data_IF_075362867906
#
_entry.id   IF_075362867906
#
_cell.length_a   1.000
_cell.length_b   1.000
_cell.length_c   1.000
_cell.angle_alpha   90.00
_cell.angle_beta   90.00
_cell.angle_gamma   90.00
#
_symmetry.space_group_name_H-M   'P 1'
#
loop_
_entity.id
_entity.type
_entity.pdbx_description
1 polymer ?
#
# COMPACT_ATOMS: atom_id res chain seq x y z
N UNK A 1 7.60 -3.70 -17.74
CA UNK A 1 7.95 -4.24 -16.60
C UNK A 1 6.96 -4.66 -15.63
N UNK A 2 6.81 -5.50 -14.63
CA UNK A 2 5.52 -5.11 -13.70
C UNK A 2 6.19 -5.35 -12.22
N UNK A 3 5.42 -4.54 -11.33
CA UNK A 3 5.87 -4.38 -9.95
C UNK A 3 5.15 -5.69 -9.39
N UNK A 4 4.00 -5.94 -9.63
CA UNK A 4 3.39 -7.17 -8.73
C UNK A 4 1.86 -7.63 -9.89
N UNK A 5 2.13 -8.99 -10.03
CA UNK A 5 1.06 -9.64 -10.79
C UNK A 5 0.16 -10.60 -9.52
N UNK A 6 -0.41 -10.70 -9.76
CA UNK A 6 -1.76 -11.75 -8.92
C UNK A 6 -2.56 -12.40 -10.31
N UNK A 7 -2.67 -13.66 -10.09
CA UNK A 7 -2.78 -14.85 -11.39
C UNK A 7 -3.74 -15.53 -10.88
N UNK A 8 -4.72 -15.45 -10.91
CA UNK A 8 -6.33 -16.12 -10.71
C UNK A 8 -6.32 -16.10 -8.78
N UNK A 9 -5.77 -15.42 -8.08
CA UNK A 9 -5.17 -15.51 -7.03
C UNK A 9 -6.88 -15.95 -6.54
N UNK A 10 -6.76 -16.91 -5.37
CA UNK A 10 -7.61 -17.23 -4.27
C UNK A 10 -7.47 -17.08 -2.99
N UNK A 11 -8.23 -16.80 -1.87
CA UNK A 11 -7.78 -16.65 -0.67
C UNK A 11 -9.33 -16.98 -0.06
N UNK A 12 -9.66 -18.29 1.16
CA UNK A 12 -10.53 -18.42 1.65
C UNK A 12 -9.26 -18.76 3.44
N UNK A 13 -10.14 -17.81 3.86
CA UNK A 13 -10.08 -17.91 5.18
C UNK A 13 -11.08 -18.88 6.19
N UNK A 14 -10.64 -19.83 6.88
CA UNK A 14 -10.90 -21.22 7.39
C UNK A 14 -12.03 -20.01 8.69
N UNK A 15 -13.63 -20.59 8.79
CA UNK A 15 -14.06 -19.99 9.92
C UNK A 15 -14.15 -21.16 11.10
N UNK A 16 -13.45 -20.52 12.08
CA UNK A 16 -13.72 -21.40 13.92
C UNK A 16 -12.86 -22.93 14.08
N UNK A 17 -12.92 -23.33 15.19
CA UNK A 17 -12.27 -24.09 15.32
C UNK A 17 -12.79 -25.58 14.76
N UNK A 18 -13.53 -26.28 14.13
CA UNK A 18 -14.42 -27.00 13.90
C UNK A 18 -14.66 -27.37 12.34
N UNK A 19 -14.01 -26.34 11.79
CA UNK A 19 -13.20 -26.43 10.04
C UNK A 19 -15.04 -26.08 8.97
N UNK A 20 -16.01 -25.98 9.55
CA UNK A 20 -16.93 -25.45 8.82
C UNK A 20 -17.36 -24.40 8.30
N UNK A 21 -17.73 -24.24 7.13
CA UNK A 21 -17.69 -23.18 6.24
C UNK A 21 -16.21 -22.48 6.61
N UNK A 22 -15.74 -21.36 4.96
CA UNK A 22 -14.65 -20.82 4.94
C UNK A 22 -15.10 -19.42 4.69
N UNK A 23 -14.64 -17.91 4.81
CA UNK A 23 -14.96 -16.75 3.97
C UNK A 23 -13.65 -16.35 2.75
N UNK A 24 -14.52 -16.34 1.74
CA UNK A 24 -13.68 -16.49 0.62
C UNK A 24 -13.49 -14.67 0.72
N UNK A 25 -12.49 -14.52 0.96
CA UNK A 25 -11.82 -12.46 0.66
C UNK A 25 -11.39 -12.93 -0.13
N UNK A 26 -11.08 -13.04 -1.44
CA UNK A 26 -10.37 -13.41 -2.96
C UNK A 26 -10.86 -14.14 -3.68
N UNK A 27 -11.49 -14.06 -4.49
CA UNK A 27 -11.94 -14.95 -5.30
C UNK A 27 -11.62 -15.35 -7.06
N UNK A 28 -10.60 -15.55 -7.78
CA UNK A 28 -9.69 -15.43 -8.93
C UNK A 28 -9.57 -14.54 -9.11
N UNK A 29 -8.81 -13.47 -8.83
CA UNK A 29 -8.38 -12.38 -8.74
C UNK A 29 -7.33 -12.16 -9.69
N UNK A 30 -7.03 -11.90 -11.22
CA UNK A 30 -6.17 -11.29 -12.19
C UNK A 30 -6.00 -10.26 -12.00
N UNK A 31 -4.54 -10.03 -11.67
CA UNK A 31 -4.47 -8.27 -11.60
C UNK A 31 -3.12 -8.17 -12.16
N UNK A 32 -2.90 -6.94 -12.53
CA UNK A 32 -1.18 -6.45 -12.73
C UNK A 32 -1.01 -4.62 -12.81
N UNK A 33 -0.24 -5.03 -11.53
CA UNK A 33 0.32 -3.52 -11.57
C UNK A 33 2.22 -3.44 -12.16
N UNK A 34 1.67 -2.22 -13.23
CA UNK A 34 3.06 -1.76 -14.22
C UNK A 34 4.02 -1.41 -13.36
N UNK A 35 5.66 -1.99 -13.47
CA UNK A 35 6.60 -0.79 -12.85
C UNK A 35 6.52 0.82 -13.29
N UNK A 36 7.08 1.47 -12.30
CA UNK A 36 6.80 3.31 -12.87
C UNK A 36 5.57 3.45 -12.66
N UNK A 37 4.38 3.06 -12.06
CA UNK A 37 3.44 3.56 -11.80
C UNK A 37 2.94 3.87 -10.61
N UNK A 38 1.61 4.93 -10.07
CA UNK A 38 1.19 5.43 -9.03
C UNK A 38 -0.38 4.47 -9.36
N UNK A 39 -0.15 3.18 -8.75
CA UNK A 39 -1.37 2.41 -9.03
C UNK A 39 -2.52 2.08 -7.71
N UNK A 40 -3.25 2.98 -7.90
CA UNK A 40 -4.78 2.62 -6.75
C UNK A 40 -5.32 1.09 -6.39
N UNK A 41 -5.33 0.88 -5.43
CA UNK A 41 -6.77 -0.34 -5.06
C UNK A 41 -7.40 0.12 -4.58
N UNK A 42 -8.36 -0.06 -4.87
CA UNK A 42 -9.80 0.69 -4.67
C UNK A 42 -11.15 -0.47 -4.24
N UNK A 43 -12.12 -0.27 -3.23
CA UNK A 43 -13.27 -1.21 -3.07
C UNK A 43 -13.57 -0.74 -1.79
N UNK A 44 -15.33 -1.06 -1.38
CA UNK A 44 -15.33 -1.17 -0.08
C UNK A 44 -14.67 -2.06 0.58
N UNK A 45 -15.13 -1.80 2.36
CA UNK A 45 -14.59 -2.30 2.93
C UNK A 45 -14.75 -3.75 2.97
N UNK A 46 -13.84 -4.76 3.56
CA UNK A 46 -14.08 -5.96 3.29
C UNK A 46 -14.09 -6.83 1.64
N UNK A 47 -13.87 -5.62 0.88
CA UNK A 47 -13.44 -6.15 -0.64
C UNK A 47 -12.50 -7.31 -0.99
N UNK A 48 -11.28 -7.75 0.24
CA UNK A 48 -10.40 -8.17 -0.22
C UNK A 48 -9.02 -7.53 0.05
N UNK A 49 -8.82 -5.97 -0.21
CA UNK A 49 -7.81 -5.06 -0.74
C UNK A 49 -7.00 -5.77 0.40
N UNK A 50 -6.69 -5.21 1.92
CA UNK A 50 -5.81 -5.44 2.52
C UNK A 50 -5.36 -7.55 2.77
N UNK A 51 -6.37 -8.51 2.18
CA UNK A 51 -6.21 -9.88 1.85
C UNK A 51 -4.90 -9.52 0.91
N UNK A 52 -4.84 -8.85 -0.42
CA UNK A 52 -4.31 -9.13 -1.60
C UNK A 52 -2.83 -8.60 -0.94
N UNK A 53 -2.84 -7.43 -0.58
CA UNK A 53 -1.64 -6.83 0.44
C UNK A 53 -1.05 -7.41 1.50
N UNK A 54 -1.68 -8.22 2.32
CA UNK A 54 -1.04 -9.53 2.79
C UNK A 54 -0.43 -10.48 2.01
N UNK A 55 -0.88 -11.16 1.03
CA UNK A 55 0.08 -11.70 0.49
C UNK A 55 0.84 -11.36 -0.87
N UNK A 56 0.61 -10.11 -1.23
CA UNK A 56 1.75 -9.71 -1.63
C UNK A 56 3.07 -9.45 -0.94
N UNK A 57 2.73 -9.21 0.54
CA UNK A 57 3.83 -8.86 1.58
C UNK A 57 4.20 -10.38 2.11
N UNK A 58 3.84 -11.27 1.57
CA UNK A 58 4.02 -12.87 1.90
C UNK A 58 3.35 -13.02 3.82
N UNK A 59 2.79 -12.35 4.38
CA UNK A 59 2.34 -12.33 5.38
C UNK A 59 1.34 -13.02 5.43
N UNK A 60 0.52 -13.72 4.31
CA UNK A 60 -0.53 -15.02 4.03
C UNK A 60 -0.16 -15.61 2.50
N UNK A 61 -0.19 -16.85 2.48
CA UNK A 61 -0.06 -17.53 1.31
C UNK A 61 -1.89 -17.73 0.82
N UNK A 62 -1.40 -17.18 -0.38
CA UNK A 62 -3.08 -17.56 -1.42
C UNK A 62 -3.46 -19.22 -1.03
N UNK A 63 -4.47 -19.79 -1.02
CA UNK A 63 -5.58 -20.79 -1.47
C UNK A 63 -5.06 -21.07 -3.06
N UNK A 64 -4.58 -20.56 -3.60
CA UNK A 64 -5.16 -20.90 -5.52
C UNK A 64 -4.44 -19.88 -6.06
N UNK A 65 -3.96 -20.01 -7.24
CA UNK A 65 -3.46 -18.99 -7.68
C UNK A 65 -1.99 -18.26 -7.87
N UNK A 66 -1.49 -17.78 -8.13
CA UNK A 66 0.10 -17.26 -8.27
C UNK A 66 -0.54 -15.86 -7.72
N UNK A 67 1.13 -14.97 -7.29
CA UNK A 67 1.96 -13.93 -7.22
C UNK A 67 3.00 -13.52 -7.33
N UNK A 68 3.32 -12.92 -7.96
CA UNK A 68 4.95 -12.49 -8.30
C UNK A 68 4.97 -11.13 -7.99
N UNK A 69 6.20 -10.96 -7.42
CA UNK A 69 6.67 -9.36 -6.52
C UNK A 69 7.76 -9.17 -7.20
N UNK A 70 8.08 -8.08 -7.88
CA UNK A 70 9.11 -7.58 -8.40
C UNK A 70 10.42 -8.60 -9.31
N UNK A 71 9.21 -9.51 -10.37
CA UNK A 71 9.83 -10.16 -11.37
C UNK A 71 9.90 -11.63 -10.41
N UNK A 72 9.76 -12.30 -9.20
CA UNK A 72 9.90 -12.90 -8.50
C UNK A 72 8.86 -13.70 -7.79
N UNK A 73 8.59 -14.82 -7.80
CA UNK A 73 7.44 -15.60 -6.89
C UNK A 73 7.58 -14.57 -5.49
N UNK A 74 6.53 -14.41 -5.04
CA UNK A 74 6.24 -13.31 -3.85
C UNK A 74 6.10 -13.82 -2.48
N UNK A 75 6.30 -15.74 -2.55
CA UNK A 75 6.86 -16.53 -1.93
C UNK A 75 8.78 -16.50 -1.05
N UNK A 76 9.35 -15.72 -2.43
CA UNK A 76 10.61 -15.79 -2.25
C UNK A 76 10.51 -14.00 -1.35
N UNK A 77 11.01 -14.42 -0.32
CA UNK A 77 10.98 -12.97 0.83
C UNK A 77 12.66 -12.19 0.59
N UNK A 78 13.20 -12.56 -0.14
CA UNK A 78 14.30 -11.73 -0.43
C UNK A 78 14.03 -10.47 -1.45
N UNK A 79 13.01 -10.48 -1.95
CA UNK A 79 12.72 -9.50 -2.52
C UNK A 79 11.90 -8.54 -1.56
N UNK A 80 11.12 -9.03 -0.57
CA UNK A 80 11.21 -7.81 0.43
C UNK A 80 12.23 -6.56 0.89
N UNK A 81 13.17 -6.85 0.48
CA UNK A 81 14.18 -6.21 1.13
C UNK A 81 14.48 -4.96 -0.09
N UNK A 82 13.45 -5.05 -0.94
CA UNK A 82 13.03 -3.80 -2.53
C UNK A 82 11.62 -3.44 -1.98
N UNK A 83 10.78 -3.32 -0.74
CA UNK A 83 9.74 -3.15 -0.95
C UNK A 83 9.69 -2.27 0.77
N UNK A 84 8.92 -1.05 0.59
CA UNK A 84 8.61 -0.37 1.78
C UNK A 84 7.22 -0.26 1.72
N UNK A 85 6.29 -0.78 3.10
CA UNK A 85 5.25 -0.93 3.33
C UNK A 85 4.62 -0.17 4.52
N UNK A 86 4.02 1.30 4.46
CA UNK A 86 3.23 1.44 5.17
C UNK A 86 2.12 1.26 6.03
N UNK A 87 1.96 0.78 6.57
CA UNK A 87 0.79 0.38 7.56
C UNK A 87 -0.39 1.56 7.55
N UNK A 88 -1.49 1.17 7.51
CA UNK A 88 -2.95 2.19 8.10
C UNK A 88 -2.88 2.10 9.85
N UNK A 89 -2.11 0.98 10.61
CA UNK A 89 -2.23 1.42 12.05
C UNK A 89 -1.12 0.70 12.71
N UNK A 90 -0.19 1.81 12.72
CA UNK A 90 1.51 0.94 13.47
C UNK A 90 1.35 0.66 14.73
N UNK A 91 1.61 -0.24 15.00
CA UNK A 91 2.11 -0.74 16.42
C UNK A 91 3.82 -0.96 16.71
N UNK A 92 4.09 0.41 16.59
CA UNK A 92 5.46 0.50 16.81
C UNK A 92 5.91 0.08 18.06
N UNK A 93 7.02 -0.62 18.51
CA UNK A 93 7.41 -0.29 20.01
C UNK A 93 7.53 1.01 20.57
N UNK A 94 6.98 1.28 21.58
CA UNK A 94 6.87 2.66 22.12
C UNK A 94 8.20 3.14 23.29
N UNK A 95 9.20 1.90 23.08
CA UNK A 95 9.83 2.08 24.26
C UNK A 95 11.25 2.49 23.05
N UNK A 96 11.48 2.18 22.12
CA UNK A 96 12.04 2.61 20.80
C UNK A 96 12.44 4.14 20.71
N UNK A 97 13.57 5.01 20.82
CA UNK A 97 13.28 6.17 19.98
C UNK A 97 12.85 5.90 18.48
N UNK A 98 12.89 7.25 17.64
CA UNK A 98 12.28 7.14 16.27
C UNK A 98 13.77 6.89 15.53
N UNK A 99 15.20 6.70 16.31
CA UNK A 99 16.18 6.55 15.04
C UNK A 99 16.60 5.31 15.56
N UNK A 100 16.41 4.62 16.78
CA UNK A 100 16.47 3.22 17.27
C UNK A 100 15.59 2.33 16.20
N UNK A 101 14.29 2.86 15.68
CA UNK A 101 13.03 2.35 14.92
C UNK A 101 13.82 2.07 13.39
N UNK A 102 13.65 3.09 12.65
CA UNK A 102 14.70 3.28 11.60
C UNK A 102 15.95 2.51 11.38
N UNK A 103 16.65 2.33 12.16
CA UNK A 103 17.69 2.00 12.53
C UNK A 103 17.41 0.46 12.17
N UNK A 104 16.71 -0.20 13.24
CA UNK A 104 16.34 -2.10 13.49
C UNK A 104 15.83 -1.97 11.58
N UNK A 105 14.42 -1.20 11.40
CA UNK A 105 14.03 -1.40 9.71
C UNK A 105 14.89 -1.70 8.66
N UNK A 106 15.64 -0.61 9.02
CA UNK A 106 16.58 -0.45 7.63
C UNK A 106 17.50 -1.71 7.89
N UNK A 107 18.28 -1.89 9.12
CA UNK A 107 19.36 -3.76 9.29
C UNK A 107 18.38 -4.70 8.98
N UNK A 108 17.21 -4.93 8.59
CA UNK A 108 15.88 -6.10 8.39
C UNK A 108 16.02 -5.84 7.29
N UNK A 109 16.12 -4.63 6.87
CA UNK A 109 16.11 -4.50 5.10
C UNK A 109 17.28 -4.80 3.77
N UNK A 110 18.25 -4.99 4.91
CA UNK A 110 19.80 -4.96 4.28
C UNK A 110 20.45 -3.90 4.52
N UNK A 111 19.93 -2.77 4.67
CA UNK A 111 20.93 -1.41 4.47
C UNK A 111 22.30 -1.78 5.32
N UNK A 112 23.26 -1.39 4.88
CA UNK A 112 24.26 -1.63 5.08
C UNK A 112 24.89 -0.71 6.74
N UNK A 113 25.17 -1.25 7.55
CA UNK A 113 25.36 -0.78 9.27
C UNK A 113 25.56 0.80 9.50
N UNK A 114 26.90 0.64 8.15
CA UNK A 114 27.96 2.02 8.07
C UNK A 114 26.73 3.06 8.04
N UNK A 115 25.39 3.11 6.94
CA UNK A 115 25.07 3.91 6.50
C UNK A 115 23.37 3.97 6.98
N UNK A 116 23.36 3.28 8.31
CA UNK A 116 21.94 3.34 8.95
C UNK A 116 21.90 4.40 9.68
N UNK A 117 22.69 5.12 10.40
CA UNK A 117 22.77 6.22 11.60
C UNK A 117 22.38 7.72 10.07
N UNK A 118 23.14 7.61 9.45
CA UNK A 118 23.29 7.83 8.61
C UNK A 118 21.44 8.72 7.64
N UNK A 119 21.30 7.71 7.15
CA UNK A 119 19.64 7.60 6.48
C UNK A 119 18.52 7.48 7.10
N UNK A 120 18.72 7.43 8.49
CA UNK A 120 17.69 7.52 9.67
C UNK A 120 17.60 8.39 10.12
N UNK A 121 18.70 10.02 9.87
CA UNK A 121 18.54 11.66 10.48
C UNK A 121 18.47 11.73 9.03
N UNK A 122 18.78 11.70 7.57
CA UNK A 122 18.00 12.29 6.62
C UNK A 122 16.49 12.21 6.77
N UNK A 123 15.95 10.39 6.79
CA UNK A 123 14.53 10.70 7.01
C UNK A 123 13.89 11.04 7.83
N UNK A 124 14.47 11.18 9.33
CA UNK A 124 13.83 12.18 10.46
C UNK A 124 13.34 13.54 9.82
N UNK A 125 14.80 14.16 9.53
CA UNK A 125 14.56 15.51 8.68
C UNK A 125 13.58 15.86 8.37
N UNK A 126 13.13 14.60 7.03
CA UNK A 126 12.10 14.74 5.61
C UNK A 126 10.99 14.60 6.20
N UNK A 127 10.61 13.79 7.64
CA UNK A 127 9.68 13.86 8.02
C UNK A 127 9.12 14.98 9.14
N UNK A 128 10.07 15.55 9.34
CA UNK A 128 9.64 16.77 10.34
C UNK A 128 9.92 16.42 11.66
N UNK A 129 10.50 15.57 11.85
CA UNK A 129 11.07 14.25 13.75
C UNK A 129 11.93 14.56 13.55
N UNK A 130 13.09 15.29 13.36
CA UNK A 130 14.40 15.29 13.57
C UNK A 130 14.93 15.76 15.03
N UNK A 131 14.26 17.12 15.34
CA UNK A 131 14.13 17.41 16.71
C UNK A 131 13.56 16.30 17.70
N UNK A 132 13.14 15.58 17.70
CA UNK A 132 12.48 14.47 18.35
C UNK A 132 13.05 12.84 18.18
N UNK A 133 14.16 12.82 17.46
CA UNK A 133 14.65 11.67 16.65
C UNK A 133 15.05 10.91 17.89
N UNK A 134 15.72 11.24 19.21
CA UNK A 134 15.87 10.70 20.61
C UNK A 134 14.63 10.32 21.29
N UNK A 135 13.58 10.34 21.35
CA UNK A 135 12.75 10.46 22.37
C UNK A 135 11.73 9.54 21.90
N UNK A 136 11.52 8.52 22.87
CA UNK A 136 10.72 7.09 22.87
C UNK A 136 9.38 7.79 22.08
N UNK A 137 8.77 6.82 20.95
CA UNK A 137 7.91 6.76 20.50
C UNK A 137 6.55 6.66 21.15
N UNK A 138 6.50 6.36 22.35
CA UNK A 138 5.11 6.81 23.63
C UNK A 138 5.04 7.94 23.53
N UNK A 139 5.60 8.78 23.50
CA UNK A 139 5.43 10.56 23.11
C UNK A 139 5.51 11.04 22.11
N UNK A 140 4.78 9.72 21.35
CA UNK A 140 4.45 10.74 19.63
C UNK A 140 3.49 10.87 19.44
N UNK A 141 2.20 11.77 18.79
CA UNK A 141 1.08 12.09 18.72
C UNK A 141 1.00 11.20 17.77
N UNK A 142 -0.68 10.50 17.16
CA UNK A 142 -1.20 10.12 16.02
C UNK A 142 -0.10 10.64 14.59
N UNK A 143 -0.27 11.85 14.56
CA UNK A 143 0.62 11.58 13.26
C UNK A 143 1.65 12.05 13.13
N UNK A 144 2.73 12.18 14.73
CA UNK A 144 4.10 11.63 14.39
C UNK A 144 4.00 10.07 14.26
N UNK A 145 3.83 9.68 14.89
CA UNK A 145 3.46 7.75 14.40
C UNK A 145 3.27 8.02 12.85
N UNK A 146 2.70 8.33 12.12
CA UNK A 146 2.37 7.97 10.61
C UNK A 146 3.33 8.74 9.75
N UNK A 147 3.81 9.85 10.21
CA UNK A 147 4.82 10.15 9.35
C UNK A 147 6.32 9.50 9.85
N UNK A 148 6.31 8.63 11.06
CA UNK A 148 7.76 8.05 11.17
C UNK A 148 7.25 6.44 10.52
N UNK A 149 6.27 6.06 10.73
CA UNK A 149 5.52 4.91 9.17
C UNK A 149 5.82 5.63 7.84
N UNK A 150 5.70 6.88 7.31
CA UNK A 150 6.28 6.64 6.37
C UNK A 150 7.87 6.87 5.68
N UNK A 151 8.66 7.26 6.69
CA UNK A 151 10.14 7.13 7.25
C UNK A 151 10.69 5.70 6.92
N UNK A 152 9.84 5.11 7.73
CA UNK A 152 10.17 3.50 8.15
C UNK A 152 9.59 2.57 6.82
N UNK A 153 8.84 2.66 6.04
CA UNK A 153 8.52 2.32 4.45
C UNK A 153 9.87 2.87 3.70
N UNK A 154 10.40 4.10 3.69
CA UNK A 154 11.56 4.30 2.65
C UNK A 154 13.01 4.61 3.06
N UNK A 155 12.68 3.78 4.18
CA UNK A 155 14.49 3.26 4.66
C UNK A 155 15.52 1.93 3.98
N UNK A 156 14.91 1.78 3.09
CA UNK A 156 15.45 0.85 2.43
C UNK A 156 15.28 1.27 0.97
N UNK A 157 14.72 2.75 0.73
CA UNK A 157 14.57 2.81 -0.70
C UNK A 157 14.22 2.10 -1.97
N UNK A 158 12.88 1.35 -1.42
CA UNK A 158 12.65 0.37 -1.89
C UNK A 158 11.65 0.49 -3.75
N UNK A 159 11.68 -0.17 -4.74
CA UNK A 159 11.48 -0.27 -6.08
C UNK A 159 9.65 -0.28 -5.47
N UNK A 160 9.12 -1.03 -5.05
CA UNK A 160 7.69 -1.21 -4.95
C UNK A 160 7.37 -0.23 -3.46
N UNK A 161 6.94 0.97 -3.19
CA UNK A 161 6.67 1.43 -1.80
C UNK A 161 5.34 0.73 -2.46
N UNK A 162 4.54 0.54 -0.67
CA UNK A 162 3.12 0.20 -0.69
C UNK A 162 2.51 1.10 0.54
N UNK A 163 1.40 1.61 0.33
CA UNK A 163 0.96 2.62 1.23
C UNK A 163 -0.55 2.27 1.31
N UNK A 164 -0.86 1.56 2.71
CA UNK A 164 -2.15 1.15 2.96
C UNK A 164 -2.74 2.14 3.99
N UNK A 165 -4.12 3.20 3.49
CA UNK A 165 -4.70 3.79 4.00
C UNK A 165 -4.12 5.18 4.59
N UNK A 166 -2.89 5.69 3.98
CA UNK A 166 -1.29 6.34 4.28
C UNK A 166 -2.16 7.89 4.54
N UNK A 167 -2.92 8.38 4.81
CA UNK A 167 -3.72 9.57 5.12
C UNK A 167 -4.49 10.09 6.24
N UNK A 168 -4.99 8.62 6.91
CA UNK A 168 -5.40 8.85 7.95
C UNK A 168 -4.70 9.36 9.30
N UNK A 169 -5.11 10.78 9.98
CA UNK A 169 -4.47 10.69 11.07
C UNK A 169 -2.93 11.89 10.72
N UNK A 170 -3.03 11.93 9.35
CA UNK A 170 -1.88 12.79 8.89
C UNK A 170 -2.47 14.23 9.24
N UNK A 171 -1.96 15.23 9.35
CA UNK A 171 -1.98 16.58 9.46
C UNK A 171 -1.75 16.93 7.51
N UNK A 172 -2.13 18.40 7.80
CA UNK A 172 -1.40 19.36 6.30
C UNK A 172 -0.41 18.93 5.91
N UNK A 173 0.94 18.87 6.92
CA UNK A 173 2.05 19.11 6.22
C UNK A 173 2.22 17.34 5.71
N UNK A 174 2.12 16.75 6.47
CA UNK A 174 1.77 14.89 6.33
C UNK A 174 1.41 14.54 5.02
N UNK A 175 0.26 15.18 5.00
CA UNK A 175 -0.43 14.57 3.29
C UNK A 175 0.68 15.52 2.37
N UNK A 176 1.04 16.87 2.25
CA UNK A 176 1.67 17.44 1.42
C UNK A 176 2.79 16.28 1.04
N UNK A 177 3.42 15.75 2.35
CA UNK A 177 5.14 15.09 2.17
C UNK A 177 4.53 13.86 1.57
N UNK A 178 3.25 13.04 1.68
CA UNK A 178 2.77 11.47 1.59
C UNK A 178 3.02 12.08 -0.11
N UNK A 179 2.56 13.04 -0.76
CA UNK A 179 2.20 13.80 -2.09
C UNK A 179 3.19 13.80 -2.62
N UNK A 180 4.63 14.59 -2.44
CA UNK A 180 5.69 15.21 -3.01
C UNK A 180 6.30 13.22 -2.79
N UNK A 181 6.40 12.43 -1.57
CA UNK A 181 6.98 11.11 -2.12
C UNK A 181 6.54 10.11 -3.13
N UNK A 182 5.10 10.73 -3.43
CA UNK A 182 4.45 9.62 -4.63
C UNK A 182 4.97 10.08 -5.85
N UNK A 183 5.06 11.88 -5.61
CA UNK A 183 5.48 12.22 -7.27
C UNK A 183 7.22 11.81 -7.71
N UNK A 184 7.88 11.88 -6.20
CA UNK A 184 9.42 11.79 -6.50
C UNK A 184 9.65 9.77 -6.83
N UNK A 185 8.57 8.81 -6.43
CA UNK A 185 8.68 8.08 -6.84
C UNK A 185 8.72 7.87 -8.06
N UNK A 186 7.41 8.33 -8.57
CA UNK A 186 6.53 8.36 -10.01
C UNK A 186 8.19 8.77 -11.12
N UNK A 187 8.39 9.86 -10.74
CA UNK A 187 9.34 10.33 -11.43
C UNK A 187 10.58 9.76 -11.39
N UNK A 188 10.94 9.28 -10.42
CA UNK A 188 12.39 8.04 -10.44
C UNK A 188 12.22 6.77 -11.03
N UNK A 189 10.71 6.84 -11.82
CA UNK A 189 10.61 5.43 -12.67
C UNK A 189 9.90 3.95 -11.48
N UNK A 190 10.12 4.44 -10.29
CA UNK A 190 9.46 3.29 -8.93
C UNK A 190 7.99 3.34 -8.96
N UNK A 191 7.12 1.97 -8.52
CA UNK A 191 6.24 2.06 -8.15
C UNK A 191 5.62 2.28 -6.84
N UNK A 192 4.87 2.83 -6.81
CA UNK A 192 3.49 3.30 -5.79
C UNK A 192 2.36 2.24 -5.86
N UNK A 193 1.74 1.55 -4.63
CA UNK A 193 0.36 0.79 -4.31
C UNK A 193 0.08 1.88 -3.50
N UNK A 194 -1.10 2.14 -3.90
CA UNK A 194 -1.68 2.93 -3.12
C UNK A 194 -2.72 2.04 -2.50
N UNK A 195 -3.46 2.18 -1.54
CA UNK A 195 -4.52 1.44 -0.93
C UNK A 195 -5.33 2.71 -0.37
N UNK A 196 -6.23 3.53 -0.69
CA UNK A 196 -7.10 4.26 -0.07
C UNK A 196 -8.42 4.34 -0.20
N UNK A 197 -9.41 4.97 0.88
CA UNK A 197 -10.50 5.54 0.25
C UNK A 197 -10.84 6.54 0.10
N UNK A 198 -9.93 7.88 0.12
CA UNK A 198 -9.94 9.00 -0.06
C UNK A 198 -9.90 9.29 -1.38
N UNK A 199 -11.19 9.64 -2.00
CA UNK A 199 -10.80 9.44 -3.90
C UNK A 199 -10.42 10.51 -4.34
N UNK A 200 -9.99 11.62 -3.49
CA UNK A 200 -9.07 12.86 -4.26
C UNK A 200 -7.87 12.58 -4.43
N UNK A 201 -7.37 11.91 -3.03
CA UNK A 201 -5.95 11.26 -3.36
C UNK A 201 -5.52 10.79 -4.44
N UNK A 202 -6.18 9.78 -4.81
CA UNK A 202 -6.70 8.54 -5.83
C UNK A 202 -6.61 9.34 -7.01
N UNK A 203 -7.20 10.68 -7.08
CA UNK A 203 -7.67 11.22 -8.61
C UNK A 203 -6.55 12.05 -8.74
N UNK A 204 -5.41 12.52 -7.50
CA UNK A 204 -4.45 13.57 -7.75
C UNK A 204 -3.08 12.71 -7.89
N UNK A 205 -2.93 11.71 -7.68
CA UNK A 205 -1.73 10.82 -7.59
C UNK A 205 -1.52 9.83 -8.22
N UNK A 206 -2.84 8.77 -8.54
CA UNK A 206 -2.76 7.63 -9.27
C UNK A 206 -2.73 7.44 -10.82
N UNK A 207 -1.95 6.93 -11.50
CA UNK A 207 -2.45 7.12 -12.83
C UNK A 207 -3.15 5.94 -13.29
N UNK A 208 -3.44 4.99 -12.44
CA UNK A 208 -4.10 3.50 -12.75
C UNK A 208 -4.86 3.12 -11.51
N UNK A 209 -5.89 2.25 -12.09
CA UNK A 209 -7.18 1.81 -10.91
C UNK A 209 -6.96 0.25 -10.97
N UNK A 210 -6.96 -0.66 -9.90
CA UNK A 210 -7.70 -1.52 -10.00
C UNK A 210 -9.45 -1.13 -8.64
N UNK A 211 -10.52 -1.78 -9.29
CA UNK A 211 -11.12 -2.06 -8.32
C UNK A 211 -11.49 -3.44 -7.70
N UNK A 212 -11.83 -3.63 -5.89
CA UNK A 212 -12.33 -4.59 -6.34
C UNK A 212 -13.77 -4.79 -5.25
N UNK A 213 -14.86 -5.37 -5.30
CA UNK A 213 -15.64 -6.18 -5.17
C UNK A 213 -15.78 -7.31 -4.99
N UNK A 214 -16.64 -7.07 -3.49
CA UNK A 214 -16.83 -9.04 -2.56
C UNK A 214 -15.48 -10.08 -3.12
N UNK A 215 -14.13 -9.87 -3.26
CA UNK A 215 -12.88 -10.20 -3.32
C UNK A 215 -13.06 -10.52 -4.95
N UNK A 216 -13.19 -9.90 -5.82
CA UNK A 216 -13.26 -9.92 -6.95
C UNK A 216 -12.83 -8.49 -7.84
N UNK A 217 -12.29 -8.40 -8.96
CA UNK A 217 -12.01 -7.15 -9.74
C UNK A 217 -13.01 -6.83 -10.76
N UNK A 218 -13.40 -6.10 -10.11
CA UNK A 218 -14.79 -4.99 -10.96
C UNK A 218 -14.67 -4.13 -12.06
N UNK A 219 -12.88 -3.68 -11.94
CA UNK A 219 -12.85 -2.91 -12.98
C UNK A 219 -10.85 -2.92 -12.93
N UNK A 220 -10.32 -2.62 -13.72
CA UNK A 220 -8.40 -2.40 -13.63
C UNK A 220 -8.31 -2.05 -15.24
N UNK A 221 -7.60 -1.02 -14.69
CA UNK A 221 -6.91 0.24 -16.22
C UNK A 221 -6.30 1.16 -15.74
N UNK A 222 -6.12 2.15 -16.79
CA UNK A 222 -6.41 3.62 -16.21
C UNK A 222 -7.22 4.31 -15.68
N UNK A 223 -6.47 5.28 -14.86
CA UNK A 223 -7.60 6.55 -13.98
C UNK A 223 -8.33 6.85 -14.69
N UNK A 224 -8.11 7.18 -16.15
CA UNK A 224 -8.79 7.83 -17.12
C UNK A 224 -9.87 7.64 -17.93
N UNK A 225 -9.63 6.00 -18.05
CA UNK A 225 -10.65 5.41 -18.46
C UNK A 225 -11.54 5.23 -17.51
N UNK A 226 -11.72 5.01 -16.37
CA UNK A 226 -12.39 4.74 -15.38
C UNK A 226 -13.60 6.47 -14.66
N UNK A 227 -13.10 7.48 -14.96
CA UNK A 227 -13.67 8.70 -14.54
C UNK A 227 -13.94 9.47 -16.21
N UNK A 228 -14.11 8.27 -17.09
CA UNK A 228 -14.95 8.63 -18.43
C UNK A 228 -16.37 8.05 -18.51
N UNK A 229 -17.08 8.64 -18.75
CA UNK A 229 -18.37 7.86 -19.02
C UNK A 229 -18.65 7.10 -20.44
N UNK A 230 -19.04 5.97 -19.99
CA UNK A 230 -18.76 5.09 -21.25
C UNK A 230 -19.89 5.00 -22.54
N UNK A 231 -20.80 6.11 -22.17
CA UNK A 231 -21.98 6.93 -23.15
C UNK A 231 -22.08 7.96 -24.00
N UNK A 232 -21.71 8.82 -23.08
CA UNK A 232 -21.21 10.32 -23.52
C UNK A 232 -19.59 10.72 -23.61
N UNK A 233 -18.82 9.83 -23.11
CA UNK A 233 -17.68 10.33 -23.66
C UNK A 233 -16.91 11.17 -22.29
N UNK A 234 -18.04 12.31 -22.02
CA UNK A 234 -18.05 13.17 -20.72
C UNK A 234 -16.72 12.82 -19.79
N UNK A 235 -16.32 13.57 -18.96
CA UNK A 235 -15.82 13.40 -17.40
C UNK A 235 -16.45 12.81 -16.60
N UNK A 236 -16.21 12.65 -15.53
CA UNK A 236 -17.05 12.59 -14.31
C UNK A 236 -16.20 11.99 -13.22
N UNK A 237 -16.66 12.40 -12.20
CA UNK A 237 -15.92 12.54 -10.98
C UNK A 237 -15.64 10.72 -10.51
N UNK A 238 -14.84 10.28 -9.64
CA UNK A 238 -14.64 8.82 -9.59
C UNK A 238 -15.85 8.51 -8.91
N UNK A 239 -15.62 9.16 -7.60
CA UNK A 239 -16.94 8.50 -7.22
C UNK A 239 -18.32 8.26 -7.65
N UNK A 240 -18.46 9.14 -8.46
CA UNK A 240 -19.61 8.68 -10.08
C UNK A 240 -19.59 7.47 -10.61
N UNK A 241 -18.18 7.22 -10.69
CA UNK A 241 -17.67 6.66 -11.40
C UNK A 241 -17.65 4.90 -10.69
N UNK A 242 -17.50 4.75 -9.43
CA UNK A 242 -17.62 3.90 -8.40
C UNK A 242 -18.79 3.30 -7.88
N UNK A 243 -20.06 4.65 -7.87
CA UNK A 243 -21.00 3.83 -7.51
C UNK A 243 -21.87 3.00 -7.97
N UNK A 244 -21.99 3.06 -9.27
CA UNK A 244 -22.62 1.18 -9.74
C UNK A 244 -21.53 0.61 -9.98
N UNK A 245 -20.19 0.34 -9.62
CA UNK A 245 -19.69 -0.65 -9.36
C UNK A 245 -19.67 -1.53 -7.82
N UNK A 246 -19.79 -0.84 -6.99
CA UNK A 246 -20.52 -1.17 -5.42
C UNK A 246 -21.85 -1.79 -5.79
N UNK A 247 -22.62 -0.94 -6.03
CA UNK A 247 -23.90 -1.66 -5.82
C UNK A 247 -24.58 -3.01 -6.88
N UNK A 248 -23.39 -3.20 -8.08
CA UNK A 248 -23.82 -4.53 -8.58
C UNK A 248 -23.15 -5.45 -7.95
N UNK A 249 -21.97 -4.97 -6.87
CA UNK A 249 -21.04 -6.11 -5.77
C UNK A 249 -21.96 -6.71 -5.24
N UNK A 250 -22.85 -6.31 -4.17
CA UNK A 250 -23.65 -5.89 -3.33
C UNK A 250 -24.82 -7.33 -3.67
N UNK A 251 -24.87 -7.14 -5.20
CA UNK A 251 -26.21 -7.97 -5.79
C UNK A 251 -25.79 -9.46 -6.11
N UNK A 252 -24.93 -10.03 -6.11
CA UNK A 252 -23.98 -11.05 -6.47
C UNK A 252 -23.65 -11.68 -5.49
#
# INVERSE_FOLDING_TARGET
>A
MTAAVFDNVVKTYKAGAFGRGGVAAVRGVSLTVPAGSAFALLGPNRAGKTTLVKMLLSLSAPTGGAITRLGSPAADRRTLARVGYMHENHAFPRYLSATDLLEFYGGLSGVPAADLGSRAGRLLERVGLADRSREPIARFSKGMVQRLGLAQALVNEPDLLILDEPTEGLDLFGRRLLRDVVREYKAAGKTVLLVSHVLTEVEELCDRVAVLVAGKVAHAGPLADLTRDPRTGAARTLEAALRPLYEKGVAA
#
